data_IF_273155852194
#
_entry.id   IF_273155852194
#
_cell.length_a   1.000
_cell.length_b   1.000
_cell.length_c   1.000
_cell.angle_alpha   90.00
_cell.angle_beta   90.00
_cell.angle_gamma   90.00
#
_symmetry.space_group_name_H-M   'P 1'
#
loop_
_entity.id
_entity.type
_entity.pdbx_description
1 polymer ?
#
# COMPACT_ATOMS: atom_id res chain seq x y z
N UNK A 1 13.92 19.27 11.88
CA UNK A 1 12.15 18.36 11.12
C UNK A 1 13.23 17.33 10.60
N UNK A 2 12.89 15.92 11.37
CA UNK A 2 13.06 14.64 10.62
C UNK A 2 12.41 14.15 9.22
N UNK A 3 13.17 14.28 8.46
CA UNK A 3 12.92 14.37 7.07
C UNK A 3 12.15 12.51 6.43
N UNK A 4 10.93 13.02 6.35
CA UNK A 4 9.78 11.76 5.78
C UNK A 4 10.40 11.65 4.18
N UNK A 5 11.26 11.88 3.47
CA UNK A 5 11.75 12.07 1.95
C UNK A 5 10.72 11.54 1.47
N UNK A 6 10.64 9.72 1.65
CA UNK A 6 10.30 9.18 0.11
C UNK A 6 9.17 8.28 0.65
N UNK A 7 7.75 8.32 -0.19
CA UNK A 7 6.55 7.59 -0.01
C UNK A 7 7.14 6.11 -0.74
N UNK A 8 6.04 4.97 -0.12
CA UNK A 8 6.63 3.54 -0.87
C UNK A 8 6.08 3.68 -2.51
N UNK A 9 5.53 4.12 -2.81
CA UNK A 9 5.39 4.46 -4.38
C UNK A 9 6.53 4.60 -5.34
N UNK A 10 7.04 5.95 -4.95
CA UNK A 10 8.40 6.21 -5.18
C UNK A 10 9.61 5.54 -5.06
N UNK A 11 9.72 5.02 -3.71
CA UNK A 11 10.57 4.20 -3.75
C UNK A 11 10.60 2.87 -4.69
N UNK A 12 9.39 2.41 -4.94
CA UNK A 12 9.16 0.98 -5.39
C UNK A 12 9.54 1.47 -7.31
N UNK A 13 9.51 2.36 -7.41
CA UNK A 13 9.27 2.92 -8.76
C UNK A 13 11.04 2.91 -9.24
N UNK A 14 11.44 3.75 -8.29
CA UNK A 14 12.91 3.83 -8.48
C UNK A 14 13.69 2.47 -8.31
N UNK A 15 13.28 1.80 -7.67
CA UNK A 15 14.04 0.33 -7.27
C UNK A 15 13.55 -0.92 -7.93
N UNK A 16 12.37 -0.55 -8.62
CA UNK A 16 11.86 -1.96 -9.23
C UNK A 16 12.71 -3.28 -9.48
N UNK A 17 13.63 -3.00 -10.65
CA UNK A 17 14.35 -4.23 -10.70
C UNK A 17 15.80 -4.97 -9.83
N UNK A 18 15.91 -3.71 -8.82
CA UNK A 18 16.65 -4.22 -7.62
C UNK A 18 16.14 -4.65 -6.62
N UNK A 19 15.00 -4.29 -5.79
CA UNK A 19 14.40 -4.82 -4.75
C UNK A 19 14.68 -6.45 -5.21
N UNK A 20 15.06 -7.15 -3.94
CA UNK A 20 15.04 -8.35 -3.61
C UNK A 20 14.06 -8.73 -2.61
N UNK A 21 13.71 -10.30 -2.94
CA UNK A 21 12.62 -10.63 -2.04
C UNK A 21 12.61 -10.34 -0.56
N UNK A 22 13.46 -10.16 -0.05
CA UNK A 22 13.87 -10.22 1.26
C UNK A 22 13.10 -8.93 1.96
N UNK A 23 13.62 -7.97 1.24
CA UNK A 23 13.23 -6.76 1.00
C UNK A 23 12.07 -6.14 1.42
N UNK A 24 11.18 -7.30 0.11
CA UNK A 24 9.72 -6.81 0.03
C UNK A 24 8.97 -7.66 1.16
N UNK A 25 9.59 -8.73 1.83
CA UNK A 25 8.85 -9.14 2.85
C UNK A 25 9.22 -8.34 3.87
N UNK A 26 10.19 -7.81 4.36
CA UNK A 26 10.62 -6.41 5.31
C UNK A 26 9.45 -5.69 5.23
N UNK A 27 9.50 -4.47 4.03
CA UNK A 27 8.23 -3.86 3.75
C UNK A 27 7.34 -4.34 4.00
N UNK A 28 6.54 -5.58 3.90
CA UNK A 28 5.00 -6.02 3.79
C UNK A 28 5.30 -6.42 5.38
N UNK A 29 5.78 -6.79 6.61
CA UNK A 29 5.94 -7.07 8.11
C UNK A 29 5.64 -6.18 8.21
N UNK A 30 6.12 -4.70 7.95
CA UNK A 30 6.52 -3.18 8.82
C UNK A 30 5.39 -2.62 8.50
N UNK A 31 4.42 -2.69 7.42
CA UNK A 31 3.41 -2.03 7.06
C UNK A 31 2.16 -3.20 7.59
N UNK A 32 1.95 -4.26 7.39
CA UNK A 32 1.40 -5.34 8.36
C UNK A 32 1.22 -4.95 9.89
N UNK A 33 2.19 -4.91 10.73
CA UNK A 33 2.84 -4.80 11.66
C UNK A 33 2.01 -2.94 12.51
N UNK A 34 2.22 -2.66 11.60
CA UNK A 34 1.81 -0.89 11.39
C UNK A 34 0.34 -0.88 11.61
N UNK A 35 -0.34 -1.57 10.36
CA UNK A 35 -1.87 -1.28 11.04
C UNK A 35 -2.31 -2.48 11.88
N UNK A 36 -1.65 -3.59 12.11
CA UNK A 36 -2.27 -4.02 13.31
C UNK A 36 -2.13 -3.29 14.56
N UNK A 37 -1.45 -1.98 14.98
CA UNK A 37 -1.29 -1.36 15.86
C UNK A 37 -2.05 -0.30 15.42
N UNK A 38 -3.08 0.39 14.34
CA UNK A 38 -4.42 1.17 14.22
C UNK A 38 -5.40 0.18 14.50
N UNK A 39 -5.45 -1.01 13.97
CA UNK A 39 -6.64 -1.70 14.54
C UNK A 39 -6.76 -2.09 15.99
N UNK A 40 -5.80 -2.30 16.65
CA UNK A 40 -5.73 -2.39 18.43
C UNK A 40 -6.84 -0.71 18.68
N UNK A 41 -6.13 0.15 18.22
CA UNK A 41 -7.07 1.15 18.35
C UNK A 41 -8.12 1.57 17.94
N UNK A 42 -8.82 0.26 17.35
CA UNK A 42 -10.32 -0.07 16.69
C UNK A 42 -10.22 1.15 15.39
N UNK A 43 -9.58 1.52 14.60
CA UNK A 43 -9.65 2.22 13.57
C UNK A 43 -9.42 1.49 12.20
N UNK A 44 -9.84 1.84 11.39
CA UNK A 44 -9.70 1.38 9.67
C UNK A 44 -8.78 2.58 8.88
N UNK A 45 -7.93 2.63 8.65
CA UNK A 45 -7.47 3.93 7.69
C UNK A 45 -8.22 4.23 6.47
N UNK A 46 -9.06 3.45 5.81
CA UNK A 46 -9.73 3.48 4.74
C UNK A 46 -9.02 4.08 3.58
N UNK A 47 -7.78 4.79 3.54
CA UNK A 47 -7.06 5.38 2.59
C UNK A 47 -5.60 4.58 2.55
N UNK A 48 -4.94 3.18 2.70
CA UNK A 48 -4.21 3.01 3.13
C UNK A 48 -3.87 2.83 1.44
N UNK A 49 -2.84 2.89 0.60
CA UNK A 49 -2.29 2.92 -0.37
C UNK A 49 -0.34 3.14 -0.31
N UNK A 50 0.71 2.49 -1.37
CA UNK A 50 1.76 3.03 -1.46
C UNK A 50 2.26 4.38 -1.08
N UNK A 51 1.50 5.46 -1.59
CA UNK A 51 1.54 7.05 -1.77
C UNK A 51 1.44 7.50 0.24
N UNK A 52 0.86 6.46 0.72
CA UNK A 52 0.61 7.02 2.21
C UNK A 52 1.22 6.12 3.16
N UNK A 53 2.72 5.45 2.44
CA UNK A 53 3.35 4.49 3.78
C UNK A 53 4.82 5.63 3.48
N UNK A 54 5.29 5.99 4.36
CA UNK A 54 6.41 6.94 4.50
C UNK A 54 7.49 6.23 4.89
N UNK A 55 8.74 6.58 4.55
CA UNK A 55 10.03 5.81 5.05
C UNK A 55 10.94 7.17 5.96
N UNK A 56 11.15 6.44 7.42
CA UNK A 56 11.80 7.14 8.28
C UNK A 56 13.31 6.71 7.88
N UNK A 57 14.43 7.51 7.57
CA UNK A 57 15.82 7.34 7.85
C UNK A 57 16.09 7.42 8.93
N UNK A 58 15.63 7.98 10.16
CA UNK A 58 15.94 8.24 11.41
C UNK A 58 16.05 6.90 12.18
N UNK A 59 15.15 5.64 12.24
CA UNK A 59 14.96 4.47 12.50
C UNK A 59 14.70 3.14 11.51
N UNK A 60 15.45 3.69 9.81
CA UNK A 60 14.94 2.60 8.83
C UNK A 60 14.06 1.89 8.60
N UNK A 61 12.83 2.27 8.79
CA UNK A 61 11.24 1.57 8.99
C UNK A 61 10.15 2.74 8.21
N UNK A 62 9.37 1.85 7.86
CA UNK A 62 8.10 2.09 6.93
C UNK A 62 6.81 2.16 8.29
N UNK A 63 6.65 3.65 7.61
CA UNK A 63 5.50 4.20 8.49
C UNK A 63 3.77 3.97 7.83
N UNK A 64 2.61 3.69 8.27
CA UNK A 64 1.64 4.34 7.72
C UNK A 64 1.10 6.07 8.05
N UNK A 65 0.62 6.62 6.94
CA UNK A 65 0.98 8.00 7.62
C UNK A 65 -0.62 8.56 7.07
N UNK A 66 -1.42 9.93 7.23
CA UNK A 66 -2.20 10.14 6.65
C UNK A 66 -3.71 9.24 7.72
N UNK A 67 -3.85 9.61 8.54
CA UNK A 67 -4.58 9.22 9.48
C UNK A 67 -6.58 9.80 9.29
N UNK A 68 -6.10 10.83 8.14
CA UNK A 68 -7.44 11.69 7.83
C UNK A 68 -8.60 10.86 7.74
N UNK A 69 -8.44 9.75 7.56
CA UNK A 69 -9.60 9.10 7.12
C UNK A 69 -10.07 8.19 8.04
N UNK A 70 -9.39 7.63 9.07
CA UNK A 70 -9.13 6.78 10.12
C UNK A 70 -10.73 7.07 10.51
N UNK A 71 -11.75 5.73 10.38
CA UNK A 71 -12.75 5.23 11.62
C UNK A 71 -12.88 4.39 12.24
N UNK A 72 -14.12 4.26 13.13
CA UNK A 72 -13.97 2.76 13.85
C UNK A 72 -14.11 2.02 12.83
N UNK A 73 -14.21 0.42 13.63
CA UNK A 73 -14.29 -0.72 12.45
C UNK A 73 -15.71 -0.45 11.86
N UNK A 74 -15.79 -0.92 10.52
CA UNK A 74 -16.49 -1.57 9.74
C UNK A 74 -16.16 -2.43 9.31
N UNK A 75 -17.23 -3.19 8.52
CA UNK A 75 -17.41 -5.09 7.95
C UNK A 75 -16.38 -5.09 6.38
N UNK A 76 -15.19 -4.11 6.39
CA UNK A 76 -14.83 -4.07 4.89
C UNK A 76 -13.53 -3.59 4.32
N UNK A 77 -12.20 -4.08 5.31
CA UNK A 77 -11.13 -3.63 5.25
C UNK A 77 -10.16 -4.57 4.05
N UNK A 78 -10.23 -5.76 3.71
CA UNK A 78 -9.92 -6.64 2.80
C UNK A 78 -8.99 -6.53 1.35
N UNK A 79 -9.83 -5.37 0.77
CA UNK A 79 -9.41 -4.99 -0.34
C UNK A 79 -8.43 -3.89 -0.31
N UNK A 80 -7.94 -3.13 0.26
CA UNK A 80 -7.05 -2.53 0.00
C UNK A 80 -5.64 -2.92 0.27
N UNK A 81 -5.42 -3.49 1.65
CA UNK A 81 -3.97 -4.61 2.14
C UNK A 81 -4.15 -5.40 0.50
N UNK A 82 -4.88 -5.91 0.00
CA UNK A 82 -4.44 -6.58 -1.63
C UNK A 82 -3.79 -6.12 -2.67
N UNK A 83 -4.33 -4.58 -2.77
CA UNK A 83 -4.04 -3.73 -3.73
C UNK A 83 -2.37 -3.27 -3.39
N UNK A 84 -2.13 -3.10 -2.31
CA UNK A 84 -0.76 -2.61 -1.58
C UNK A 84 0.19 -3.73 -2.19
N UNK A 85 0.10 -5.09 -1.62
CA UNK A 85 1.01 -5.94 -1.49
C UNK A 85 0.91 -6.96 -3.39
N UNK A 86 -0.07 -6.11 -3.84
CA UNK A 86 0.09 -6.10 -5.14
C UNK A 86 1.18 -5.28 -5.16
N UNK A 87 1.48 -4.17 -5.02
CA UNK A 87 2.12 -3.45 -5.61
C UNK A 87 3.55 -3.23 -5.23
N UNK A 88 3.97 -3.84 -4.19
CA UNK A 88 4.76 -4.32 -3.46
C UNK A 88 5.79 -5.69 -4.17
N UNK A 89 4.48 -6.50 -4.11
CA UNK A 89 5.11 -7.86 -5.39
C UNK A 89 5.94 -7.02 -6.66
N UNK A 90 5.02 -6.53 -6.99
CA UNK A 90 5.46 -6.08 -8.33
C UNK A 90 5.61 -4.90 -9.21
N UNK A 91 6.11 -3.99 -8.00
CA UNK A 91 6.54 -2.88 -8.51
C UNK A 91 6.09 -1.69 -9.27
N UNK A 92 4.25 -1.87 -9.27
CA UNK A 92 3.71 -1.60 -10.42
C UNK A 92 2.53 -1.06 -9.30
N UNK A 93 1.24 -0.49 -9.69
CA UNK A 93 0.11 0.03 -9.42
C UNK A 93 -0.35 -1.25 -10.19
N UNK A 94 -1.74 -1.67 -9.36
CA UNK A 94 -2.41 -2.52 -9.99
C UNK A 94 -3.35 -1.96 -10.74
N UNK A 95 -3.73 -2.31 -12.20
CA UNK A 95 -4.11 -1.79 -13.42
C UNK A 95 -3.89 -0.48 -13.78
N UNK A 96 -2.47 -0.28 -14.16
CA UNK A 96 -1.32 0.60 -14.67
C UNK A 96 -2.25 0.83 -16.15
N UNK A 97 -2.37 -0.29 -16.60
CA UNK A 97 -3.02 -0.02 -18.39
C UNK A 97 -4.71 -0.01 -18.35
N UNK A 98 -5.10 0.70 -17.38
CA UNK A 98 -6.50 0.96 -17.62
C UNK A 98 -6.55 2.80 -16.62
N UNK A 99 -7.76 3.22 -17.47
CA UNK A 99 -7.76 4.71 -17.41
C UNK A 99 -8.97 4.01 -16.06
N UNK A 100 -8.58 4.71 -14.55
CA UNK A 100 -8.74 5.05 -13.32
C UNK A 100 -9.79 5.78 -13.17
N UNK A 101 -10.49 5.25 -13.95
CA UNK A 101 -12.31 5.95 -13.93
C UNK A 101 -13.36 4.89 -13.43
N UNK A 102 -14.47 5.70 -13.57
CA UNK A 102 -15.86 4.90 -13.07
C UNK A 102 -16.04 3.62 -13.78
N UNK A 103 -15.63 3.42 -15.02
CA UNK A 103 -15.85 2.48 -15.61
C UNK A 103 -14.93 1.21 -15.12
N UNK A 104 -13.42 1.63 -15.03
CA UNK A 104 -12.27 0.78 -13.87
C UNK A 104 -13.19 -0.02 -12.83
N UNK A 105 -14.07 1.23 -12.56
CA UNK A 105 -14.75 0.36 -10.69
C UNK A 105 -15.58 -0.65 -11.26
N UNK A 106 -16.46 0.03 -12.19
CA UNK A 106 -18.02 -0.96 -12.48
C UNK A 106 -16.53 -2.37 -12.97
N UNK A 107 -16.11 -2.50 -13.59
CA UNK A 107 -15.04 -3.48 -13.59
C UNK A 107 -14.59 -4.87 -12.42
N UNK A 108 -14.01 -3.65 -11.83
CA UNK A 108 -13.56 -4.47 -10.31
C UNK A 108 -15.21 -5.04 -10.11
N UNK A 109 -16.06 -4.39 -9.63
CA UNK A 109 -16.97 -5.08 -8.85
C UNK A 109 -17.20 -6.23 -9.78
N UNK A 110 -17.30 -6.02 -10.82
CA UNK A 110 -17.76 -7.40 -11.64
C UNK A 110 -16.97 -8.48 -11.57
N UNK A 111 -15.97 -8.58 -11.02
CA UNK A 111 -14.62 -9.13 -10.62
C UNK A 111 -13.33 -9.02 -11.64
N UNK A 112 -13.25 -8.42 -11.97
CA UNK A 112 -11.88 -7.96 -13.01
C UNK A 112 -10.64 -8.08 -11.88
N UNK A 113 -9.63 -8.29 -12.18
CA UNK A 113 -8.34 -8.61 -11.15
C UNK A 113 -7.00 -8.04 -11.96
N UNK A 114 -5.96 -7.41 -11.49
CA UNK A 114 -5.03 -7.41 -12.09
C UNK A 114 -4.61 -8.19 -12.60
N UNK A 115 -3.62 -8.44 -13.53
CA UNK A 115 -3.01 -9.46 -14.69
C UNK A 115 -1.83 -9.53 -14.39
N UNK A 116 -1.21 -10.79 -14.18
CA UNK A 116 0.37 -11.25 -13.86
C UNK A 116 0.63 -10.66 -15.44
N UNK A 117 1.69 -10.06 -15.18
CA UNK A 117 2.14 -10.03 -16.47
C UNK A 117 3.66 -10.83 -16.61
N UNK A 118 3.23 -12.10 -17.20
CA UNK A 118 4.69 -12.89 -17.13
C UNK A 118 5.81 -12.66 -18.33
#
# INVERSE_FOLDING_TARGET
>A
MKKLDVNLREYLQQNHNQLTWKERIRITFEIVDALDWIHKENLIHRDLHSGNILYSQSNDAWYISDLGFCCPVDNNQQYSIAMLMWEISFGQPPFMNYEHDSILAINIIDGIRPKILS
#
